data_IF_083536796514
#
_entry.id   IF_083536796514
#
_cell.length_a   1.000
_cell.length_b   1.000
_cell.length_c   1.000
_cell.angle_alpha   90.00
_cell.angle_beta   90.00
_cell.angle_gamma   90.00
#
_symmetry.space_group_name_H-M   'P 1'
#
loop_
_entity.id
_entity.type
_entity.pdbx_description
1 polymer ?
#
# COMPACT_ATOMS: atom_id res chain seq x y z
N UNK A 1 7.66 -22.63 -11.19
CA UNK A 1 7.94 -21.78 -12.14
C UNK A 1 6.34 -20.72 -12.19
N UNK A 2 5.33 -21.49 -13.10
CA UNK A 2 3.75 -20.85 -13.36
C UNK A 2 3.21 -20.64 -12.34
N UNK A 3 3.42 -21.12 -10.74
CA UNK A 3 2.77 -21.08 -9.79
C UNK A 3 3.37 -19.73 -9.32
N UNK A 4 4.76 -19.25 -8.88
CA UNK A 4 5.30 -18.10 -8.52
C UNK A 4 4.67 -16.90 -9.05
N UNK A 5 4.70 -16.84 -10.98
CA UNK A 5 4.58 -16.23 -11.63
C UNK A 5 2.95 -15.55 -11.26
N UNK A 6 1.93 -16.68 -11.42
CA UNK A 6 0.51 -16.15 -11.27
C UNK A 6 0.48 -15.66 -9.51
N UNK A 7 0.95 -15.96 -8.66
CA UNK A 7 1.45 -15.11 -7.35
C UNK A 7 1.67 -13.61 -7.54
N UNK A 8 2.65 -13.43 -8.41
CA UNK A 8 2.76 -11.70 -8.90
C UNK A 8 1.98 -11.39 -9.51
N UNK A 9 1.37 -12.23 -10.42
CA UNK A 9 -0.14 -11.35 -11.19
C UNK A 9 -1.14 -10.90 -10.35
N UNK A 10 -0.86 -11.80 -9.48
CA UNK A 10 -2.61 -11.36 -8.22
C UNK A 10 -2.20 -10.34 -7.75
N UNK A 11 -1.01 -10.09 -6.96
CA UNK A 11 -0.76 -8.98 -6.33
C UNK A 11 -0.28 -8.04 -6.99
N UNK A 12 -0.16 -8.14 -8.28
CA UNK A 12 -0.53 -6.75 -9.27
C UNK A 12 -1.64 -6.76 -9.35
N UNK A 13 -2.74 -6.84 -9.70
CA UNK A 13 -4.27 -7.30 -9.95
C UNK A 13 -4.91 -6.82 -8.68
N UNK A 14 -4.04 -7.06 -7.14
CA UNK A 14 -4.85 -6.62 -6.03
C UNK A 14 -4.37 -5.28 -5.48
N UNK A 15 -2.76 -4.61 -5.88
CA UNK A 15 -2.96 -3.41 -6.34
C UNK A 15 -3.36 -2.54 -6.52
N UNK A 16 -3.52 -3.39 -8.51
CA UNK A 16 -4.40 -2.33 -8.68
C UNK A 16 -6.45 -2.07 -8.09
N UNK A 17 -6.86 -3.18 -8.23
CA UNK A 17 -8.26 -3.13 -7.42
C UNK A 17 -7.97 -2.13 -6.14
N UNK A 18 -7.24 -2.83 -4.99
CA UNK A 18 -7.29 -1.50 -4.26
C UNK A 18 -6.82 -0.18 -3.75
N UNK A 19 -5.81 0.28 -5.00
CA UNK A 19 -5.16 1.51 -5.26
C UNK A 19 -6.16 2.57 -6.37
N UNK A 20 -6.62 1.68 -6.60
CA UNK A 20 -7.96 2.60 -8.03
C UNK A 20 -9.27 2.56 -7.99
N UNK A 21 -9.62 1.53 -7.14
CA UNK A 21 -11.10 1.17 -6.87
C UNK A 21 -11.67 1.08 -5.86
N UNK A 22 -10.64 0.37 -4.66
CA UNK A 22 -11.52 0.41 -3.16
C UNK A 22 -11.17 1.82 -2.32
N UNK A 23 -10.85 2.75 -2.82
CA UNK A 23 -9.94 3.93 -1.99
C UNK A 23 -11.05 4.71 -1.24
N UNK A 24 -12.81 4.97 -2.24
CA UNK A 24 -13.49 5.54 -1.83
C UNK A 24 -12.98 6.77 -0.60
N UNK A 25 -13.82 6.94 0.68
CA UNK A 25 -13.43 8.32 1.12
C UNK A 25 -12.05 8.47 1.57
N UNK A 26 -11.33 6.89 1.49
CA UNK A 26 -9.95 7.45 2.17
C UNK A 26 -8.87 7.77 1.14
N UNK A 27 -9.57 7.90 -0.53
CA UNK A 27 -8.65 8.63 -1.25
C UNK A 27 -8.51 10.43 -0.74
N UNK A 28 -9.92 10.56 -0.38
CA UNK A 28 -9.80 11.75 -0.23
C UNK A 28 -9.16 12.10 1.08
N UNK A 29 -9.69 11.55 2.30
CA UNK A 29 -9.19 11.47 4.08
C UNK A 29 -7.70 11.71 3.67
N UNK A 30 -7.00 11.07 3.33
CA UNK A 30 -5.22 11.05 2.84
C UNK A 30 -4.53 12.22 2.51
N UNK A 31 -5.46 13.12 1.90
CA UNK A 31 -5.46 14.42 1.58
C UNK A 31 -5.34 15.70 2.61
N UNK A 32 -4.59 16.39 2.91
CA UNK A 32 -4.00 17.36 4.40
C UNK A 32 -5.47 18.45 3.73
N UNK A 33 -5.18 18.73 2.73
CA UNK A 33 -6.52 19.70 1.97
C UNK A 33 -7.62 19.31 2.09
N UNK A 34 -8.17 18.30 2.17
CA UNK A 34 -9.62 17.78 2.51
C UNK A 34 -10.12 18.11 4.16
N UNK A 35 -8.67 17.68 4.99
CA UNK A 35 -9.16 18.51 6.36
C UNK A 35 -9.11 19.94 6.29
N UNK A 36 -8.58 20.61 5.92
CA UNK A 36 -8.22 22.03 5.86
C UNK A 36 -9.76 22.35 5.18
N UNK A 37 -10.47 21.85 4.16
CA UNK A 37 -11.60 22.19 3.95
C UNK A 37 -12.98 21.76 4.68
N UNK A 38 -12.74 20.58 5.02
CA UNK A 38 -14.26 19.78 5.82
C UNK A 38 -14.24 20.00 7.26
N UNK A 39 -13.13 20.29 7.86
CA UNK A 39 -13.04 19.83 9.06
C UNK A 39 -11.70 21.13 10.20
N UNK A 40 -11.43 22.38 9.81
CA UNK A 40 -10.89 23.66 9.78
C UNK A 40 -10.07 23.37 11.17
N UNK A 41 -10.97 23.21 12.10
CA UNK A 41 -10.40 23.25 13.68
C UNK A 41 -9.04 22.24 13.78
N UNK A 42 -8.51 23.19 14.88
CA UNK A 42 -6.61 22.98 14.90
C UNK A 42 -6.83 21.56 15.52
N UNK A 43 -7.74 20.92 15.82
CA UNK A 43 -8.01 19.59 16.37
C UNK A 43 -7.45 18.54 15.31
N UNK A 44 -7.87 18.67 13.80
CA UNK A 44 -8.17 17.48 12.81
C UNK A 44 -6.80 17.52 12.14
N UNK A 45 -6.29 18.59 12.18
CA UNK A 45 -5.30 19.05 11.49
C UNK A 45 -4.10 17.92 10.68
N UNK A 46 -4.17 16.73 11.88
CA UNK A 46 -2.92 15.88 11.19
C UNK A 46 -4.09 14.73 11.39
N UNK A 47 -5.08 14.25 10.78
CA UNK A 47 -6.49 13.49 11.14
C UNK A 47 -5.75 12.41 9.81
N UNK A 48 -5.66 13.31 8.84
CA UNK A 48 -5.13 12.66 7.52
C UNK A 48 -3.29 11.74 7.69
N UNK A 49 -2.77 12.19 8.26
CA UNK A 49 -1.71 10.81 9.20
C UNK A 49 -1.97 9.42 9.11
N UNK A 50 -3.58 9.68 10.01
CA UNK A 50 -4.35 8.02 10.40
C UNK A 50 -4.92 7.68 9.00
N UNK A 51 -5.64 8.67 8.44
CA UNK A 51 -5.94 8.04 6.98
C UNK A 51 -5.24 7.65 6.01
N UNK A 52 -3.96 7.98 5.91
CA UNK A 52 -2.78 7.62 5.39
C UNK A 52 -2.34 6.01 5.50
N UNK A 53 -1.90 6.14 7.20
CA UNK A 53 -2.13 4.80 7.91
C UNK A 53 -2.65 3.70 7.26
N UNK A 54 -3.95 3.94 7.45
CA UNK A 54 -4.89 3.35 6.99
C UNK A 54 -5.06 2.59 5.77
N UNK A 55 -5.19 3.71 4.79
CA UNK A 55 -5.00 3.15 3.14
C UNK A 55 -3.66 2.54 3.19
N UNK A 56 -2.22 2.86 3.63
CA UNK A 56 -1.29 2.38 3.56
C UNK A 56 -1.32 0.41 4.18
N UNK A 57 -1.95 0.85 4.72
CA UNK A 57 -2.10 -0.92 5.82
C UNK A 57 -3.26 -1.67 5.05
N UNK A 58 -4.39 -1.11 4.70
CA UNK A 58 -5.18 -1.85 3.61
C UNK A 58 -4.83 -2.35 2.11
N UNK A 59 -4.19 -1.37 1.23
CA UNK A 59 -3.03 -1.66 0.46
C UNK A 59 -1.78 -2.84 0.29
N UNK A 60 -1.16 -2.37 1.52
CA UNK A 60 0.34 -3.73 1.83
C UNK A 60 -0.61 -5.18 2.56
N UNK A 61 -1.77 -4.97 3.37
CA UNK A 61 -2.69 -6.48 3.11
C UNK A 61 -2.78 -6.92 2.23
N UNK A 62 -3.17 -5.96 1.11
CA UNK A 62 -4.35 -6.75 0.13
C UNK A 62 -3.18 -7.06 -1.30
N UNK A 63 -1.62 -6.78 -1.30
CA UNK A 63 -0.89 -6.88 -2.52
C UNK A 63 0.07 -8.26 -1.61
N UNK A 64 -0.22 -8.63 -0.18
CA UNK A 64 0.16 -9.49 0.78
C UNK A 64 -0.51 -10.70 0.90
N UNK A 65 -2.13 -10.59 0.34
CA UNK A 65 -3.08 -11.32 0.44
C UNK A 65 -2.53 -12.74 0.18
N UNK A 66 -2.50 -12.67 -0.98
CA UNK A 66 -2.19 -14.33 -1.88
C UNK A 66 -1.20 -15.23 -1.65
N UNK A 67 0.50 -14.50 -1.37
CA UNK A 67 1.36 -14.97 -0.92
C UNK A 67 1.51 -15.68 0.35
N UNK A 68 0.59 -14.67 1.34
CA UNK A 68 0.67 -15.07 2.76
C UNK A 68 -0.27 -16.19 2.74
N UNK A 69 -1.12 -16.58 2.32
CA UNK A 69 -2.26 -17.80 1.72
C UNK A 69 -1.41 -18.84 1.45
N UNK A 70 -0.68 -18.79 0.67
CA UNK A 70 -0.11 -19.52 0.00
C UNK A 70 1.23 -19.71 1.09
N UNK A 71 1.81 -19.01 1.74
CA UNK A 71 2.40 -19.42 3.26
C UNK A 71 1.74 -20.17 4.07
N UNK A 72 0.54 -19.63 4.41
CA UNK A 72 -0.11 -20.47 5.37
C UNK A 72 -0.86 -22.13 5.02
N UNK A 73 -1.39 -22.20 3.89
CA UNK A 73 -1.83 -23.10 3.65
C UNK A 73 -0.94 -24.29 3.07
N UNK A 74 0.42 -23.99 2.42
CA UNK A 74 1.70 -24.86 2.26
C UNK A 74 2.96 -24.82 2.85
N UNK A 75 3.04 -24.05 3.58
CA UNK A 75 4.64 -23.62 4.66
C UNK A 75 5.05 -22.32 3.95
N UNK A 76 6.13 -21.84 4.41
CA UNK A 76 7.22 -21.25 3.98
C UNK A 76 7.36 -20.26 5.50
N UNK A 77 7.95 -19.14 4.54
CA UNK A 77 8.33 -17.95 6.28
C UNK A 77 8.02 -17.08 5.97
N UNK A 78 6.80 -16.39 6.69
CA UNK A 78 5.87 -15.21 6.55
C UNK A 78 7.17 -13.94 7.50
N UNK A 79 6.91 -12.81 7.04
CA UNK A 79 8.31 -11.46 7.07
C UNK A 79 7.62 -10.49 8.00
N UNK A 80 7.03 -10.25 9.24
CA UNK A 80 6.12 -8.96 9.81
C UNK A 80 6.77 -7.83 9.69
N UNK A 81 8.06 -7.82 9.29
CA UNK A 81 8.87 -7.05 9.59
C UNK A 81 9.20 -6.12 7.76
N UNK A 82 8.75 -7.36 6.97
CA UNK A 82 8.50 -7.15 5.36
C UNK A 82 7.06 -5.92 5.19
N UNK A 83 6.25 -6.61 6.01
CA UNK A 83 4.76 -6.17 6.11
C UNK A 83 4.80 -4.69 6.64
N UNK A 84 5.48 -4.25 7.66
CA UNK A 84 5.60 -3.32 8.64
C UNK A 84 6.37 -2.31 7.57
N UNK A 85 7.23 -2.63 7.10
CA UNK A 85 8.36 -1.71 5.93
C UNK A 85 7.28 -1.18 4.71
N UNK A 86 6.69 -2.00 4.36
CA UNK A 86 5.34 -1.79 3.25
C UNK A 86 4.56 -1.06 4.05
N UNK A 87 4.04 -1.21 4.77
CA UNK A 87 3.41 0.22 5.22
C UNK A 87 3.51 1.09 5.71
N UNK A 88 4.92 1.32 6.00
CA UNK A 88 5.89 2.47 6.19
C UNK A 88 6.41 3.14 5.01
N UNK A 89 7.08 2.69 3.87
CA UNK A 89 7.25 3.08 2.62
C UNK A 89 5.58 3.52 1.95
N UNK A 90 4.59 2.65 1.81
CA UNK A 90 3.49 2.95 1.61
C UNK A 90 3.17 4.59 1.29
N UNK A 91 3.27 4.63 2.98
CA UNK A 91 2.51 5.76 3.52
C UNK A 91 3.37 6.86 3.32
N UNK A 92 4.58 6.55 3.25
CA UNK A 92 5.66 7.97 3.01
C UNK A 92 5.63 8.12 1.22
N UNK A 93 5.53 7.28 0.55
CA UNK A 93 5.03 7.29 -0.98
C UNK A 93 3.90 8.39 -1.48
N UNK A 94 2.86 7.87 -0.80
CA UNK A 94 1.67 8.59 -0.52
C UNK A 94 1.61 9.94 -0.50
N UNK A 95 2.24 10.20 1.04
CA UNK A 95 2.33 11.34 1.55
C UNK A 95 3.32 12.48 0.64
N UNK A 96 4.22 11.91 0.14
CA UNK A 96 5.39 12.06 -0.98
C UNK A 96 4.12 13.13 -2.00
N UNK A 97 3.51 12.15 -2.72
CA UNK A 97 2.53 12.16 -3.69
C UNK A 97 1.81 13.79 -3.58
N UNK A 98 0.37 13.27 -2.38
CA UNK A 98 -0.65 13.86 -2.26
C UNK A 98 -0.67 14.67 -1.81
N UNK A 99 0.37 14.98 -0.53
CA UNK A 99 0.54 16.40 0.35
C UNK A 99 1.58 17.10 0.17
N UNK A 100 3.26 16.60 -0.05
CA UNK A 100 4.03 17.14 -0.55
C UNK A 100 4.38 17.23 -1.50
N UNK A 101 3.65 16.68 -2.58
CA UNK A 101 3.37 17.20 -4.15
C UNK A 101 4.95 17.06 -4.85
N UNK A 102 6.06 16.27 -4.16
CA UNK A 102 7.31 16.17 -4.44
C UNK A 102 7.67 15.01 -5.60
N UNK A 103 6.51 13.87 -5.96
CA UNK A 103 6.33 13.16 -6.48
C UNK A 103 5.39 13.29 -7.63
N UNK A 104 5.14 12.91 -9.05
CA UNK A 104 4.34 12.33 -9.60
C UNK A 104 3.19 10.85 -9.35
N UNK A 105 2.28 10.56 -10.35
CA UNK A 105 1.76 9.51 -10.28
C UNK A 105 2.59 8.33 -11.13
N UNK A 106 3.63 8.97 -12.11
CA UNK A 106 4.17 7.60 -12.26
C UNK A 106 5.80 6.99 -11.18
N UNK A 107 5.99 8.04 -10.76
CA UNK A 107 7.30 7.90 -9.59
C UNK A 107 6.32 7.17 -8.47
N UNK A 108 5.00 7.58 -7.93
CA UNK A 108 4.54 6.99 -6.89
C UNK A 108 4.37 5.28 -7.26
N UNK A 109 3.59 5.08 -8.81
CA UNK A 109 2.99 3.56 -9.00
C UNK A 109 4.47 3.19 -9.19
N UNK A 110 5.33 3.55 -9.54
CA UNK A 110 6.71 2.88 -10.30
C UNK A 110 7.21 2.20 -8.78
N UNK A 111 7.05 2.87 -7.61
CA UNK A 111 7.71 2.74 -6.00
C UNK A 111 6.86 1.75 -5.27
N UNK A 112 5.29 1.40 -5.79
CA UNK A 112 3.86 0.33 -5.19
C UNK A 112 4.63 -0.92 -6.24
N UNK A 113 4.99 -0.79 -7.40
CA UNK A 113 5.84 -1.53 -8.09
C UNK A 113 6.82 -2.63 -7.43
N UNK A 114 7.76 -1.25 -7.17
CA UNK A 114 8.96 -1.94 -6.42
C UNK A 114 8.88 -2.82 -5.43
N UNK A 115 7.41 -2.17 -4.68
CA UNK A 115 7.41 -3.30 -3.23
C UNK A 115 6.55 -4.14 -3.74
N UNK A 116 6.10 -4.25 -4.49
CA UNK A 116 5.61 -5.57 -4.74
C UNK A 116 6.46 -6.47 -5.70
N UNK A 117 7.63 -6.20 -6.11
CA UNK A 117 8.80 -7.35 -6.64
C UNK A 117 9.45 -7.85 -5.41
N UNK A 118 10.11 -6.66 -4.84
CA UNK A 118 10.64 -6.85 -3.22
C UNK A 118 9.74 -7.64 -2.49
N UNK A 119 8.53 -7.42 -2.17
CA UNK A 119 7.87 -8.92 -1.21
C UNK A 119 7.54 -10.14 -1.70
N UNK A 120 7.58 -10.06 -3.36
CA UNK A 120 6.91 -11.08 -3.94
C UNK A 120 8.44 -11.98 -4.10
N UNK A 121 9.59 -11.26 -4.37
CA UNK A 121 10.70 -11.85 -4.55
C UNK A 121 11.42 -12.65 -2.62
N UNK A 122 10.64 -12.21 -2.29
CA UNK A 122 11.50 -12.60 -0.67
C UNK A 122 10.40 -13.75 -0.01
N UNK A 123 9.07 -13.22 -0.34
CA UNK A 123 7.87 -14.46 0.15
C UNK A 123 7.91 -15.96 -0.81
N UNK A 124 8.10 -15.67 -1.27
CA UNK A 124 8.12 -16.69 -2.82
C UNK A 124 9.16 -17.32 -3.76
N UNK A 125 9.48 -16.74 -4.40
CA UNK A 125 11.31 -16.82 -5.01
C UNK A 125 12.47 -17.30 -3.74
N UNK A 126 12.82 -16.56 -2.95
CA UNK A 126 14.01 -16.83 -2.02
C UNK A 126 13.10 -17.67 -0.75
#
# INVERSE_FOLDING_TARGET
MAIKFIILISMIFCHIVDDYYLQGWLASAKQKSWWEQNAPEKLFKYDYIAALFMHSFSWTFMVMLVPTVRVVLFGGTWYPLLFAGNVMIHMFVDDLKANKKRINLIQDQSIHMLQILWTWLYMIVL
#
